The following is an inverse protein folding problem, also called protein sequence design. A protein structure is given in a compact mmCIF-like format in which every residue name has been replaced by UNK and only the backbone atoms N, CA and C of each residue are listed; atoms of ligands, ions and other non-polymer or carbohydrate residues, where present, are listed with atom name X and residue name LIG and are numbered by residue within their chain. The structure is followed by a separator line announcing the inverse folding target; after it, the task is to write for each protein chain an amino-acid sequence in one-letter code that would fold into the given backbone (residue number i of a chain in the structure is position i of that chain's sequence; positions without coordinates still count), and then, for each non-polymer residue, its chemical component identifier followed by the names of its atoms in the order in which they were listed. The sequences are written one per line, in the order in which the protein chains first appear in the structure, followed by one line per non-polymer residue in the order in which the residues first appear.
data_IF_898263786896
#
_entry.id   IF_898263786896
#
_cell.length_a   1.000
_cell.length_b   1.000
_cell.length_c   1.000
_cell.angle_alpha   90.00
_cell.angle_beta   90.00
_cell.angle_gamma   90.00
#
_symmetry.space_group_name_H-M   'P 1'
#
loop_
_entity.id
_entity.type
_entity.pdbx_description
1 polymer ?
#
# COMPACT_ATOMS: atom_id res chain seq x y z
N UNK A 1 -5.39 19.04 34.98
CA UNK A 1 -5.77 17.69 34.27
C UNK A 1 -6.57 18.07 33.12
N UNK A 2 -5.71 17.98 31.85
CA UNK A 2 -6.11 18.25 30.27
C UNK A 2 -7.39 17.05 30.04
N UNK A 3 -8.42 17.63 29.70
CA UNK A 3 -9.22 17.07 29.13
C UNK A 3 -8.96 15.92 28.35
N UNK A 4 -9.10 14.80 28.15
CA UNK A 4 -8.59 13.86 27.25
C UNK A 4 -9.60 14.08 26.26
N UNK A 5 -8.96 14.57 24.88
CA UNK A 5 -10.00 14.93 23.73
C UNK A 5 -10.98 13.57 23.63
N UNK A 6 -12.07 13.56 23.64
CA UNK A 6 -12.81 12.58 22.87
C UNK A 6 -12.72 12.40 21.41
N UNK A 7 -13.40 10.93 20.74
CA UNK A 7 -13.13 11.14 19.31
C UNK A 7 -13.65 12.33 18.41
N UNK A 8 -14.54 12.82 18.51
CA UNK A 8 -14.99 14.09 18.36
C UNK A 8 -14.27 14.94 18.02
N UNK A 9 -13.34 14.94 19.04
CA UNK A 9 -12.15 16.18 19.41
C UNK A 9 -11.16 16.12 18.76
N UNK A 10 -10.96 14.47 17.96
CA UNK A 10 -9.78 14.21 17.10
C UNK A 10 -9.16 15.07 16.10
N UNK A 11 -7.97 15.83 15.92
CA UNK A 11 -7.79 16.80 14.76
C UNK A 11 -7.16 15.69 13.72
N UNK A 12 -8.16 15.09 13.05
CA UNK A 12 -6.89 14.96 11.78
C UNK A 12 -6.96 15.86 10.37
N UNK A 13 -7.03 16.94 10.55
CA UNK A 13 -6.35 17.83 9.85
C UNK A 13 -4.63 17.23 9.39
N UNK A 14 -4.66 17.38 7.90
CA UNK A 14 -3.30 16.93 7.44
C UNK A 14 -3.31 18.14 6.18
N UNK A 15 -2.60 19.05 6.20
CA UNK A 15 -2.40 19.94 5.49
C UNK A 15 -1.01 20.28 5.00
N UNK A 16 -0.02 19.80 4.09
CA UNK A 16 1.06 20.52 3.68
C UNK A 16 0.86 21.74 3.57
N UNK A 17 2.93 22.21 3.71
CA UNK A 17 2.66 23.31 3.74
C UNK A 17 3.53 24.22 2.48
N UNK A 18 3.23 23.01 1.75
CA UNK A 18 3.63 23.25 -0.12
C UNK A 18 2.26 23.68 -0.68
N UNK A 19 2.28 24.25 -1.65
CA UNK A 19 1.11 24.50 -2.66
C UNK A 19 0.81 23.33 -3.27
N UNK A 20 2.07 22.82 -3.97
CA UNK A 20 1.18 21.63 -4.67
C UNK A 20 2.06 20.44 -5.13
N UNK A 21 2.23 20.11 -3.41
CA UNK A 21 2.76 18.82 -3.22
C UNK A 21 2.45 18.70 -1.93
N UNK A 22 1.81 17.16 -1.30
CA UNK A 22 2.01 16.30 -0.61
C UNK A 22 3.13 16.55 0.52
N UNK A 23 3.36 16.16 1.95
CA UNK A 23 4.58 15.81 2.74
C UNK A 23 4.39 14.69 3.65
N UNK A 24 5.64 13.87 4.23
CA UNK A 24 5.18 13.01 5.04
C UNK A 24 4.59 13.17 6.44
N UNK A 25 3.92 12.46 7.22
CA UNK A 25 3.90 12.99 8.51
C UNK A 25 4.39 13.42 9.85
N UNK A 26 4.07 14.00 10.50
CA UNK A 26 4.85 14.77 11.17
C UNK A 26 6.26 16.02 11.03
N UNK A 27 6.33 16.15 9.03
CA UNK A 27 7.57 17.22 8.90
C UNK A 27 6.90 18.60 9.33
N UNK A 28 7.89 19.63 9.82
CA UNK A 28 7.86 20.70 10.12
C UNK A 28 7.13 21.99 9.08
N UNK A 29 6.14 22.61 9.52
CA UNK A 29 5.25 23.31 8.55
C UNK A 29 3.90 22.89 8.16
N UNK A 30 3.80 21.85 8.33
CA UNK A 30 2.13 20.74 8.02
C UNK A 30 1.50 21.36 8.79
N UNK A 31 0.39 21.69 9.06
CA UNK A 31 -0.93 22.05 9.69
C UNK A 31 -1.88 20.78 10.06
N UNK A 32 -2.04 20.36 11.17
CA UNK A 32 -2.92 19.67 12.11
C UNK A 32 -2.50 18.31 12.35
N UNK A 33 -2.91 17.38 13.14
CA UNK A 33 -2.31 16.22 13.53
C UNK A 33 -2.81 14.94 13.02
N UNK A 34 -3.18 15.02 11.98
CA UNK A 34 -3.81 13.59 11.58
C UNK A 34 -2.44 13.65 10.69
N UNK A 35 -2.97 12.39 9.46
CA UNK A 35 -2.59 11.96 8.07
C UNK A 35 -3.29 11.61 6.73
N UNK A 36 -2.68 11.22 5.55
CA UNK A 36 -3.36 10.54 4.77
C UNK A 36 -2.44 9.23 4.43
N UNK A 37 -3.40 8.10 4.57
CA UNK A 37 -2.33 6.75 4.15
C UNK A 37 -3.01 6.98 2.54
N UNK A 38 -2.08 6.80 1.70
CA UNK A 38 -3.16 6.07 0.11
C UNK A 38 -2.23 4.58 -0.22
N UNK A 39 -2.75 4.17 -0.65
CA UNK A 39 -2.27 2.79 -1.23
C UNK A 39 -1.96 3.02 -2.84
N UNK A 40 -0.89 1.96 -2.83
CA UNK A 40 0.45 1.75 -4.12
C UNK A 40 0.48 0.48 -4.43
N UNK A 41 0.20 -0.09 -5.21
CA UNK A 41 0.99 -1.02 -5.63
C UNK A 41 1.88 -1.09 -7.75
N UNK A 42 2.99 -1.12 -7.70
CA UNK A 42 3.63 -0.99 -8.48
C UNK A 42 4.77 -1.94 -8.61
N UNK A 43 5.39 -2.21 -10.11
CA UNK A 43 6.65 -3.11 -10.38
C UNK A 43 7.08 -1.94 -11.05
N UNK A 44 8.41 -2.30 -11.14
CA UNK A 44 9.49 -1.33 -12.09
C UNK A 44 10.45 -2.94 -12.35
N UNK A 45 11.40 -2.27 -13.89
CA UNK A 45 11.78 -3.64 -14.42
C UNK A 45 13.34 -2.38 -14.99
N UNK A 46 14.10 -3.16 -14.90
CA UNK A 46 15.43 -3.05 -15.64
C UNK A 46 16.18 -3.89 -16.41
N UNK A 47 17.20 -3.42 -17.23
CA UNK A 47 18.13 -4.77 -18.11
C UNK A 47 18.55 -4.85 -16.97
N UNK A 48 18.66 -6.41 -16.92
CA UNK A 48 20.19 -6.53 -16.29
C UNK A 48 21.05 -6.26 -16.28
N UNK A 49 22.12 -6.32 -15.51
CA UNK A 49 23.56 -5.91 -15.61
C UNK A 49 24.29 -6.78 -14.83
N UNK A 50 25.21 -7.14 -14.65
CA UNK A 50 26.66 -7.68 -13.42
C UNK A 50 26.29 -7.59 -12.07
N UNK A 51 25.40 -6.29 -11.66
CA UNK A 51 25.25 -5.62 -10.12
C UNK A 51 23.62 -5.79 -9.51
N UNK A 52 23.57 -7.12 -9.15
CA UNK A 52 21.98 -6.99 -8.64
C UNK A 52 21.76 -6.46 -7.98
N UNK A 53 22.48 -5.85 -7.00
CA UNK A 53 22.06 -4.67 -5.96
C UNK A 53 21.49 -3.73 -6.35
N UNK A 54 22.89 -2.60 -7.45
CA UNK A 54 22.53 -1.20 -8.10
C UNK A 54 21.25 -1.97 -8.95
N UNK A 55 20.49 -2.96 -9.86
CA UNK A 55 19.64 -3.15 -10.87
C UNK A 55 18.57 -3.62 -9.85
N UNK A 56 18.45 -3.73 -8.39
CA UNK A 56 17.20 -3.65 -7.80
C UNK A 56 16.84 -2.25 -7.36
N UNK A 57 17.83 -1.54 -6.62
CA UNK A 57 17.79 0.55 -6.75
C UNK A 57 16.92 0.91 -7.35
N UNK A 58 17.63 0.29 -8.96
CA UNK A 58 16.82 0.78 -10.18
C UNK A 58 15.19 0.83 -10.67
N UNK A 59 14.88 -1.02 -9.97
CA UNK A 59 13.77 -1.28 -10.34
C UNK A 59 12.96 -0.80 -9.31
N UNK A 60 13.15 -0.49 -8.11
CA UNK A 60 12.84 0.15 -7.15
C UNK A 60 12.67 1.35 -7.43
N UNK A 61 13.17 2.32 -7.96
CA UNK A 61 12.94 3.40 -7.97
C UNK A 61 12.00 3.98 -8.96
N UNK A 62 12.00 3.17 -9.99
CA UNK A 62 10.97 2.63 -11.03
C UNK A 62 9.44 2.40 -10.58
N UNK A 63 9.59 1.48 -9.75
CA UNK A 63 8.32 1.66 -9.19
C UNK A 63 8.17 2.27 -8.41
N UNK A 64 8.67 2.74 -7.82
CA UNK A 64 8.26 4.90 -7.24
C UNK A 64 7.55 5.69 -8.41
N UNK A 65 8.68 5.41 -9.53
CA UNK A 65 7.69 6.54 -10.29
C UNK A 65 6.50 6.39 -11.36
N UNK A 66 6.47 5.31 -11.19
CA UNK A 66 5.49 4.34 -12.01
C UNK A 66 3.66 4.32 -11.27
N UNK A 67 2.74 4.28 -12.29
CA UNK A 67 1.50 4.95 -11.68
C UNK A 67 1.40 5.96 -10.57
N UNK A 68 1.20 5.80 -9.72
CA UNK A 68 0.85 7.20 -8.58
C UNK A 68 2.14 7.37 -7.83
N UNK A 69 2.50 8.77 -8.44
CA UNK A 69 4.24 9.14 -8.68
C UNK A 69 4.51 9.72 -6.98
N UNK A 70 5.24 8.66 -6.83
CA UNK A 70 6.31 9.12 -5.10
C UNK A 70 7.39 9.18 -5.11
N UNK A 71 8.21 9.38 -6.41
CA UNK A 71 9.60 9.22 -6.53
C UNK A 71 10.36 10.71 -5.70
N UNK A 72 11.86 10.07 -5.84
CA UNK A 72 12.44 11.22 -5.23
C UNK A 72 11.74 11.65 -3.80
N UNK A 73 11.71 10.33 -2.85
CA UNK A 73 11.89 10.38 -1.67
C UNK A 73 12.84 9.98 -0.89
N UNK A 74 12.84 9.99 0.66
CA UNK A 74 13.34 9.09 1.82
C UNK A 74 12.00 8.75 2.59
N UNK A 75 12.13 7.38 1.87
CA UNK A 75 10.78 6.51 2.40
C UNK A 75 11.83 5.80 3.61
N UNK A 76 10.96 6.13 4.87
CA UNK A 76 10.83 5.81 6.63
C UNK A 76 9.76 3.94 6.52
N UNK A 77 10.49 3.06 6.62
CA UNK A 77 9.46 1.45 6.93
C UNK A 77 9.16 1.92 8.03
N UNK A 78 7.76 1.91 8.03
CA UNK A 78 6.74 1.51 9.62
C UNK A 78 6.11 0.74 9.35
N UNK A 79 5.59 0.17 10.78
CA UNK A 79 4.65 -0.94 10.94
C UNK A 79 3.30 -0.13 10.32
N UNK A 80 2.37 -1.59 9.69
CA UNK A 80 1.31 -1.73 8.65
C UNK A 80 -0.36 -1.26 9.69
N UNK A 81 0.03 0.11 10.06
CA UNK A 81 -1.30 0.61 10.13
C UNK A 81 -1.98 2.00 10.14
N UNK A 82 -3.12 2.40 10.00
CA UNK A 82 -3.65 3.49 9.80
C UNK A 82 -4.83 3.93 11.36
N UNK A 83 -3.29 4.51 12.34
CA UNK A 83 -4.60 5.19 13.59
C UNK A 83 -5.83 6.19 13.79
N UNK A 84 -6.27 6.44 14.93
CA UNK A 84 -7.12 7.58 15.12
C UNK A 84 -7.17 8.69 14.44
N UNK A 85 -5.99 8.87 14.25
CA UNK A 85 -5.74 10.39 13.52
C UNK A 85 -5.57 10.38 11.74
N UNK A 86 -5.59 8.99 11.12
CA UNK A 86 -4.98 8.86 10.04
C UNK A 86 -6.30 8.78 9.24
N UNK A 87 -6.37 9.47 7.77
CA UNK A 87 -7.40 9.27 6.71
C UNK A 87 -7.03 8.09 5.67
N UNK A 88 -7.64 7.63 4.85
CA UNK A 88 -7.55 6.89 3.85
C UNK A 88 -8.03 7.78 2.51
N UNK A 89 -7.32 7.79 1.64
CA UNK A 89 -7.49 8.59 0.34
C UNK A 89 -8.31 8.03 -0.57
N UNK A 90 -9.42 8.37 -0.72
CA UNK A 90 -10.22 7.33 -1.76
C UNK A 90 -11.36 6.82 -1.10
N UNK A 91 -11.36 6.99 0.43
CA UNK A 91 -12.57 6.20 1.12
C UNK A 91 -12.91 7.02 2.27
N UNK A 92 -12.15 7.95 2.64
CA UNK A 92 -12.20 8.98 4.09
C UNK A 92 -12.59 10.14 3.60
N UNK A 93 -11.56 10.64 2.70
CA UNK A 93 -11.01 12.26 2.07
C UNK A 93 -11.20 11.83 0.47
N UNK A 94 -12.25 12.60 -0.34
CA UNK A 94 -11.99 12.17 -2.01
C UNK A 94 -12.89 10.97 -2.23
N UNK A 95 -13.73 10.66 -1.65
CA UNK A 95 -14.16 8.85 -1.59
C UNK A 95 -14.24 8.92 -3.45
N UNK A 96 -14.22 7.81 -3.61
CA UNK A 96 -14.00 6.71 -5.24
C UNK A 96 -15.47 6.82 -5.00
N UNK A 97 -16.39 7.05 -5.63
CA UNK A 97 -17.95 6.43 -6.24
C UNK A 97 -17.79 5.09 -6.68
N UNK A 98 -16.29 4.58 -7.07
CA UNK A 98 -16.48 3.39 -7.80
C UNK A 98 -16.80 2.68 -6.20
N UNK A 99 -16.28 2.66 -5.39
CA UNK A 99 -16.60 2.12 -4.00
C UNK A 99 -17.96 1.78 -3.92
N UNK A 100 -18.92 2.46 -3.94
CA UNK A 100 -20.61 2.32 -3.77
C UNK A 100 -21.17 1.12 -5.02
N UNK A 101 -20.84 1.07 -5.98
CA UNK A 101 -20.98 0.12 -7.18
C UNK A 101 -20.33 -1.35 -6.84
N UNK A 102 -19.54 -1.38 -5.81
CA UNK A 102 -18.41 -3.08 -5.88
C UNK A 102 -19.19 -3.93 -5.08
N UNK A 103 -18.97 -4.17 -5.73
CA UNK A 103 -19.55 -6.37 -4.87
C UNK A 103 -18.46 -6.79 -4.14
N UNK A 104 -18.47 -7.68 -2.87
CA UNK A 104 -17.89 -8.22 -2.46
C UNK A 104 -17.53 -9.62 -3.11
N UNK A 105 -15.97 -9.36 -3.65
CA UNK A 105 -15.22 -10.69 -4.41
C UNK A 105 -15.15 -12.17 -3.35
N UNK A 106 -15.85 -12.24 -2.08
CA UNK A 106 -16.02 -12.85 -0.78
C UNK A 106 -16.15 -12.34 0.35
N UNK A 107 -16.36 -13.54 1.26
CA UNK A 107 -16.40 -13.17 2.95
C UNK A 107 -15.59 -13.88 3.35
N UNK A 108 -15.28 -13.45 4.57
CA UNK A 108 -14.47 -14.27 5.29
C UNK A 108 -15.26 -14.44 7.07
N UNK A 109 -14.82 -15.62 8.07
CA UNK A 109 -15.57 -15.12 9.26
C UNK A 109 -14.41 -14.75 10.33
N UNK A 110 -14.75 -13.99 10.84
CA UNK A 110 -14.00 -13.30 11.76
C UNK A 110 -13.86 -14.07 13.00
N UNK A 111 -13.27 -13.62 13.93
CA UNK A 111 -13.04 -14.81 15.53
C UNK A 111 -13.76 -14.53 16.44
N UNK A 112 -14.80 -13.37 15.81
CA UNK A 112 -16.25 -13.46 16.81
C UNK A 112 -17.44 -13.85 16.15
N UNK A 113 -17.10 -14.71 14.75
CA UNK A 113 -18.20 -15.16 14.34
C UNK A 113 -19.05 -14.36 13.11
N UNK A 114 -18.61 -12.76 13.10
CA UNK A 114 -19.24 -11.82 12.04
C UNK A 114 -18.60 -12.04 11.14
N UNK A 115 -19.26 -11.46 10.04
CA UNK A 115 -18.96 -11.55 8.39
C UNK A 115 -18.44 -10.41 7.98
N UNK A 116 -16.61 -10.59 7.51
CA UNK A 116 -15.92 -9.87 6.79
C UNK A 116 -15.87 -9.65 5.58
N UNK A 117 -16.94 -8.79 4.49
CA UNK A 117 -16.69 -8.77 3.38
C UNK A 117 -15.20 -8.40 2.67
N UNK A 118 -14.68 -8.84 1.57
CA UNK A 118 -13.52 -8.63 0.85
C UNK A 118 -13.51 -8.01 -0.50
N UNK A 119 -12.91 -7.04 -0.59
CA UNK A 119 -13.29 -5.77 -2.34
C UNK A 119 -12.05 -6.15 -2.91
N UNK A 120 -11.72 -6.02 -3.91
CA UNK A 120 -10.75 -5.26 -4.98
C UNK A 120 -10.77 -3.67 -4.53
N UNK A 121 -9.10 -3.72 -3.96
CA UNK A 121 -8.60 -2.18 -4.04
C UNK A 121 -8.36 -1.27 -4.45
N UNK A 122 -8.40 -1.88 -6.18
CA UNK A 122 -7.89 -0.85 -7.22
C UNK A 122 -8.93 0.42 -7.70
N UNK A 123 -9.77 0.72 -6.82
CA UNK A 123 -10.52 1.69 -6.95
C UNK A 123 -9.76 3.20 -5.32
N UNK A 124 -9.23 2.52 -4.31
CA UNK A 124 -8.21 2.81 -3.61
C UNK A 124 -6.55 3.60 -4.40
N UNK A 125 -6.58 2.32 -5.31
CA UNK A 125 -4.99 2.94 -6.16
C UNK A 125 -5.50 3.83 -6.93
N UNK A 126 -6.65 3.91 -7.97
CA UNK A 126 -6.90 4.84 -8.52
C UNK A 126 -7.06 5.86 -8.20
N UNK A 127 -7.71 6.17 -6.96
CA UNK A 127 -7.72 7.23 -5.98
C UNK A 127 -6.26 7.97 -5.62
N UNK A 128 -5.31 7.13 -5.09
CA UNK A 128 -4.01 7.42 -4.89
C UNK A 128 -3.36 8.23 -6.79
N UNK A 129 -3.33 7.53 -7.44
CA UNK A 129 -2.73 7.89 -8.97
C UNK A 129 -3.59 9.26 -9.22
N UNK A 130 -4.82 9.68 -9.13
CA UNK A 130 -5.62 10.87 -9.06
C UNK A 130 -5.13 11.88 -8.18
N UNK A 131 -4.57 11.54 -7.04
CA UNK A 131 -4.03 12.44 -5.71
C UNK A 131 -2.69 13.01 -6.23
N UNK A 132 -1.73 11.87 -6.43
CA UNK A 132 -0.27 12.34 -7.12
C UNK A 132 -0.06 12.67 -8.38
N UNK A 133 -0.99 12.19 -9.40
CA UNK A 133 -0.39 12.27 -10.54
C UNK A 133 0.54 10.84 -11.13
N UNK A 134 0.97 10.69 -12.35
CA UNK A 134 1.99 9.78 -13.35
C UNK A 134 3.18 11.38 -12.92
N UNK A 135 4.01 10.11 -12.96
CA UNK A 135 5.72 10.95 -13.33
C UNK A 135 5.37 11.87 -14.54
N UNK A 136 4.61 11.80 -15.77
CA UNK A 136 4.92 12.62 -16.08
C UNK A 136 3.63 13.30 -16.56
N UNK A 137 3.08 13.19 -15.49
CA UNK A 137 1.88 14.01 -14.76
C UNK A 137 1.34 14.33 -14.08
N UNK A 138 2.75 15.09 -13.51
CA UNK A 138 2.22 15.50 -11.89
C UNK A 138 1.14 16.36 -11.17
N UNK A 139 1.04 15.63 -9.97
CA UNK A 139 -0.60 16.66 -9.47
C UNK A 139 0.19 17.11 -8.02
N UNK A 140 -0.53 16.24 -7.12
CA UNK A 140 0.12 16.82 -5.48
C UNK A 140 1.20 15.79 -4.95
N UNK A 141 2.15 15.31 -5.77
CA UNK A 141 2.96 14.24 -5.04
C UNK A 141 3.69 14.46 -3.82
N UNK A 142 4.36 13.38 -3.17
CA UNK A 142 5.28 13.64 -2.05
C UNK A 142 5.99 14.83 -2.89
N UNK A 143 6.82 15.55 -1.69
CA UNK A 143 7.94 17.04 -1.76
C UNK A 143 9.21 16.32 -2.61
N UNK A 144 9.89 16.65 -3.19
CA UNK A 144 11.33 15.64 -4.10
C UNK A 144 11.89 15.84 -2.57
N UNK A 145 12.94 14.94 -1.86
CA UNK A 145 13.67 15.18 -0.86
C UNK A 145 12.45 14.79 0.53
N UNK A 146 11.36 14.73 1.13
CA UNK A 146 10.22 14.42 1.59
C UNK A 146 11.01 13.21 2.02
N UNK A 147 11.05 13.57 3.67
CA UNK A 147 10.74 11.77 4.48
C UNK A 147 9.45 11.44 4.47
N UNK A 148 9.02 10.56 4.08
CA UNK A 148 7.63 9.68 3.77
C UNK A 148 7.84 8.54 4.75
N UNK A 149 7.10 8.22 5.72
CA UNK A 149 6.29 7.05 6.35
C UNK A 149 5.72 6.01 5.46
N UNK A 150 6.50 5.42 5.22
CA UNK A 150 4.86 4.41 4.44
C UNK A 150 5.32 2.63 5.25
N UNK A 151 4.31 1.90 5.03
CA UNK A 151 4.47 0.64 5.35
C UNK A 151 4.51 -0.25 3.97
N UNK A 152 5.58 -0.39 3.95
CA UNK A 152 6.06 -0.98 2.61
C UNK A 152 7.01 -2.06 2.45
N UNK A 153 6.60 -3.03 1.58
CA UNK A 153 7.08 -4.28 0.94
C UNK A 153 7.68 -4.57 -0.43
N UNK A 154 8.74 -4.74 -0.54
CA UNK A 154 9.30 -5.28 -1.78
C UNK A 154 10.19 -6.70 -2.27
N UNK A 155 10.15 -6.80 -3.43
CA UNK A 155 11.11 -8.21 -3.61
C UNK A 155 11.86 -7.59 -5.16
N UNK A 156 12.91 -8.16 -4.89
CA UNK A 156 13.50 -8.28 -6.79
C UNK A 156 14.37 -9.04 -7.03
N UNK A 157 13.68 -9.93 -8.22
CA UNK A 157 14.34 -10.74 -9.07
C UNK A 157 14.73 -11.11 -10.26
N UNK A 158 16.03 -11.20 -10.74
CA UNK A 158 16.84 -11.29 -12.18
C UNK A 158 15.78 -12.02 -13.36
N UNK A 159 15.92 -12.01 -13.87
CA UNK A 159 15.01 -12.94 -15.48
C UNK A 159 16.08 -13.45 -16.36
N UNK A 160 16.65 -14.39 -16.38
CA UNK A 160 17.70 -14.97 -17.69
C UNK A 160 17.40 -14.45 -18.67
N UNK A 161 17.75 -14.31 -19.66
CA UNK A 161 17.34 -13.84 -21.05
C UNK A 161 17.10 -15.10 -21.91
N UNK A 162 17.84 -16.38 -21.49
CA UNK A 162 17.40 -17.99 -22.19
C UNK A 162 17.32 -18.91 -21.12
N UNK A 163 16.43 -19.98 -21.03
CA UNK A 163 16.44 -21.05 -20.08
C UNK A 163 15.57 -20.69 -19.43
N UNK A 164 15.55 -21.39 -17.64
CA UNK A 164 15.28 -21.24 -17.14
C UNK A 164 15.51 -20.58 -15.99
N UNK A 165 14.55 -19.64 -15.25
CA UNK A 165 15.47 -19.11 -13.86
C UNK A 165 15.98 -19.98 -13.17
N UNK A 166 16.45 -19.51 -12.38
CA UNK A 166 17.67 -20.52 -11.41
C UNK A 166 17.32 -19.58 -9.80
N UNK A 167 16.33 -20.03 -8.91
CA UNK A 167 16.01 -19.62 -7.98
C UNK A 167 17.19 -19.32 -7.46
N UNK A 168 18.32 -20.07 -6.63
CA UNK A 168 19.47 -20.13 -6.14
C UNK A 168 20.21 -18.84 -6.22
N UNK A 169 20.06 -18.41 -7.59
CA UNK A 169 20.82 -17.27 -8.24
C UNK A 169 19.65 -15.75 -7.91
N UNK A 170 18.56 -16.04 -7.32
CA UNK A 170 17.92 -14.74 -7.36
C UNK A 170 16.92 -14.42 -8.52
N UNK A 171 17.04 -15.59 -9.45
CA UNK A 171 16.18 -15.48 -10.87
C UNK A 171 14.44 -15.91 -10.40
N UNK A 172 13.76 -15.61 -10.82
CA UNK A 172 12.10 -15.99 -11.82
C UNK A 172 11.74 -16.04 -12.87
N UNK A 173 10.87 -16.25 -13.14
CA UNK A 173 9.70 -15.60 -14.43
C UNK A 173 9.25 -14.10 -14.40
N UNK A 174 8.71 -14.08 -12.94
CA UNK A 174 8.36 -13.01 -12.65
C UNK A 174 8.18 -12.53 -11.29
N UNK A 175 7.69 -11.17 -10.36
CA UNK A 175 7.38 -10.84 -9.08
C UNK A 175 6.25 -10.07 -8.88
N UNK A 176 5.74 -10.37 -7.70
CA UNK A 176 4.29 -9.81 -7.88
C UNK A 176 4.62 -8.66 -6.54
N UNK A 177 3.57 -8.46 -6.08
CA UNK A 177 2.98 -7.36 -4.97
C UNK A 177 1.69 -7.20 -5.20
N UNK A 178 1.57 -7.19 -3.60
CA UNK A 178 -0.36 -7.01 -3.07
C UNK A 178 -0.62 -5.98 -1.62
N UNK A 179 -1.41 -5.49 -2.01
CA UNK A 179 -1.55 -4.26 -0.58
C UNK A 179 -3.22 -4.74 -0.22
N UNK A 180 -3.27 -4.78 1.03
CA UNK A 180 -4.81 -4.67 1.42
C UNK A 180 -4.64 -3.79 3.15
N UNK A 181 -5.74 -3.01 2.43
CA UNK A 181 -6.38 -2.31 4.02
C UNK A 181 -7.72 -2.59 4.64
N UNK A 182 -7.70 -2.99 5.73
CA UNK A 182 -9.32 -3.51 6.31
C UNK A 182 -9.37 -2.52 7.55
N UNK A 183 -10.39 -2.13 7.30
CA UNK A 183 -11.00 -0.67 8.05
C UNK A 183 -11.30 -1.18 9.47
N UNK A 184 -11.26 -0.95 10.94
CA UNK A 184 -11.91 -1.38 11.88
C UNK A 184 -13.48 -0.45 11.95
N UNK A 185 -13.92 -1.74 12.74
CA UNK A 185 -15.22 -0.76 13.10
C UNK A 185 -15.00 -0.28 14.10
N UNK A 186 -14.34 0.52 15.12
CA UNK A 186 -14.13 1.97 15.61
C UNK A 186 -13.24 2.25 15.14
N UNK A 187 -13.00 3.42 14.80
CA UNK A 187 -11.89 3.86 14.64
C UNK A 187 -11.36 5.03 15.56
N UNK A 188 -12.09 5.04 16.62
CA UNK A 188 -11.78 5.83 17.62
C UNK A 188 -10.91 5.21 18.91
N UNK A 189 -10.71 4.18 18.36
CA UNK A 189 -10.18 2.97 19.83
C UNK A 189 -9.69 1.85 18.97
N UNK A 190 -9.29 1.67 17.76
CA UNK A 190 -8.67 1.05 17.55
C UNK A 190 -7.81 1.73 15.87
N UNK A 191 -6.68 1.00 15.17
CA UNK A 191 -6.28 1.43 14.17
C UNK A 191 -6.74 0.43 12.94
N UNK A 192 -6.89 1.04 11.77
CA UNK A 192 -6.99 -0.04 10.10
C UNK A 192 -5.87 -0.36 10.28
N UNK A 193 -5.91 -1.68 9.77
CA UNK A 193 -4.88 -2.35 8.96
C UNK A 193 -4.41 -2.65 7.55
N UNK A 194 -3.29 -1.92 7.53
CA UNK A 194 -2.49 -2.43 5.76
C UNK A 194 -1.88 -4.18 5.99
N UNK A 195 -2.28 -4.87 5.22
CA UNK A 195 -0.88 -5.73 4.89
C UNK A 195 -0.61 -5.84 3.76
N UNK A 196 1.17 -6.05 3.81
CA UNK A 196 1.39 -5.47 2.53
C UNK A 196 2.21 -7.07 2.18
N UNK A 197 2.24 -7.66 0.96
CA UNK A 197 2.75 -9.06 0.60
C UNK A 197 3.69 -8.78 -0.77
N UNK A 198 4.73 -9.52 -1.20
CA UNK A 198 5.39 -9.22 -2.23
C UNK A 198 6.34 -10.45 -2.30
N UNK A 199 6.17 -11.18 -4.00
CA UNK A 199 6.79 -12.52 -3.58
C UNK A 199 7.34 -13.18 -5.17
N UNK A 200 7.86 -14.17 -5.45
CA UNK A 200 8.43 -14.50 -6.78
C UNK A 200 7.65 -15.46 -7.35
N UNK A 201 7.31 -15.39 -8.70
CA UNK A 201 6.96 -16.04 -9.47
C UNK A 201 8.05 -17.09 -10.13
N UNK A 202 7.98 -18.43 -9.72
CA UNK A 202 9.07 -19.35 -10.06
C UNK A 202 8.04 -20.50 -11.01
N UNK A 203 6.72 -20.94 -10.84
CA UNK A 203 7.00 -21.72 -11.61
C UNK A 203 6.61 -21.68 -13.11
N UNK A 204 6.30 -21.16 -13.93
CA UNK A 204 6.61 -21.00 -15.32
C UNK A 204 6.05 -19.12 -15.70
N UNK A 205 6.22 -19.82 -17.08
CA UNK A 205 6.39 -18.37 -17.57
C UNK A 205 4.90 -17.80 -18.19
N UNK A 206 4.13 -18.39 -17.50
CA UNK A 206 2.76 -17.92 -17.68
C UNK A 206 1.59 -16.88 -16.72
N UNK A 207 1.75 -15.60 -17.28
CA UNK A 207 0.81 -14.46 -17.01
C UNK A 207 -0.58 -15.20 -16.05
N UNK A 208 -1.32 -15.80 -16.92
CA UNK A 208 -2.66 -16.42 -16.46
C UNK A 208 -2.33 -17.32 -15.12
N UNK A 209 -1.29 -18.08 -15.31
CA UNK A 209 -1.38 -18.71 -14.14
C UNK A 209 -0.73 -17.92 -12.58
N UNK A 210 0.07 -16.79 -13.40
CA UNK A 210 0.56 -16.23 -12.24
C UNK A 210 -0.72 -15.20 -11.59
N UNK A 211 -2.06 -14.89 -12.12
CA UNK A 211 -3.19 -14.24 -12.00
C UNK A 211 -4.16 -15.42 -11.43
N UNK A 212 -3.98 -16.76 -11.66
CA UNK A 212 -4.57 -17.56 -10.74
C UNK A 212 -4.46 -17.81 -9.33
N UNK A 213 -2.85 -17.96 -9.41
CA UNK A 213 -2.50 -18.09 -8.43
C UNK A 213 -2.52 -16.70 -7.52
N UNK A 214 -2.51 -15.28 -7.58
CA UNK A 214 -2.88 -13.92 -6.92
C UNK A 214 -4.36 -14.07 -6.78
N UNK A 215 -5.57 -14.39 -7.26
CA UNK A 215 -6.68 -14.54 -7.34
C UNK A 215 -6.83 -15.74 -5.94
N UNK A 216 -6.22 -16.53 -5.94
CA UNK A 216 -6.39 -17.58 -4.71
C UNK A 216 -5.57 -16.76 -3.17
N UNK A 217 -4.59 -16.44 -3.57
CA UNK A 217 -3.76 -15.52 -2.90
C UNK A 217 -4.45 -14.71 -1.42
N UNK A 218 -5.34 -14.00 -2.12
CA UNK A 218 -6.30 -13.12 -1.68
C UNK A 218 -6.88 -13.85 -0.23
N UNK A 219 -7.41 -15.06 -0.20
CA UNK A 219 -7.68 -15.54 1.01
C UNK A 219 -6.40 -15.92 2.05
N UNK A 220 -5.67 -15.99 1.57
CA UNK A 220 -4.39 -16.33 2.69
C UNK A 220 -4.25 -14.51 3.31
N UNK A 221 -4.29 -13.80 2.70
CA UNK A 221 -3.79 -12.39 3.10
C UNK A 221 -5.23 -12.19 4.11
N UNK A 222 -6.88 -12.38 3.55
CA UNK A 222 -7.60 -12.04 4.37
C UNK A 222 -7.83 -12.74 6.01
N UNK A 223 -6.84 -14.09 5.37
CA UNK A 223 -6.68 -14.85 6.54
C UNK A 223 -5.75 -14.35 7.82
N UNK A 224 -5.14 -13.35 7.25
CA UNK A 224 -3.76 -13.16 8.53
C UNK A 224 -4.43 -11.71 8.49
N UNK A 225 -5.22 -10.89 7.71
CA UNK A 225 -6.20 -9.70 8.46
C UNK A 225 -6.91 -10.76 10.09
N UNK A 226 -7.45 -11.51 9.36
CA UNK A 226 -8.27 -11.99 10.68
C UNK A 226 -7.44 -11.92 12.18
N UNK A 227 -6.43 -13.16 11.92
CA UNK A 227 -5.43 -13.42 12.76
C UNK A 227 -4.87 -12.07 13.55
N UNK A 228 -4.95 -11.64 12.56
CA UNK A 228 -3.87 -10.07 13.33
C UNK A 228 -5.41 -9.73 14.50
N UNK A 229 -6.55 -9.04 13.49
CA UNK A 229 -7.46 -9.03 14.39
C UNK A 229 -8.15 -9.86 15.86
N UNK A 230 -7.29 -10.66 15.49
CA UNK A 230 -7.93 -11.47 16.81
C UNK A 230 -6.72 -11.24 17.70
N UNK A 231 -5.88 -11.60 17.65
CA UNK A 231 -4.58 -11.06 18.21
C UNK A 231 -4.57 -9.96 18.96
N UNK A 232 -5.05 -9.24 18.87
CA UNK A 232 -5.68 -7.93 18.87
C UNK A 232 -6.86 -7.33 19.69
N UNK A 233 -7.82 -8.42 19.45
CA UNK A 233 -8.86 -8.29 20.23
C UNK A 233 -9.74 -7.24 18.99
N UNK A 234 -9.56 -6.45 17.93
CA UNK A 234 -9.91 -5.54 17.03
C UNK A 234 -10.86 -6.38 15.67
N UNK A 235 -12.07 -5.70 15.67
CA UNK A 235 -13.29 -6.22 14.34
C UNK A 235 -12.98 -5.32 13.06
#
# INVERSE_FOLDING_TARGET
MTMRKSADTLDRTAISPYDNFCDGYSRPGSSGNGYVSVLKVMTGEVEKTDDFLLDGIVAYDRAEANGAYIGQVNMETASSFCGIAGNVWGYDLARSEALDMDKPLFEVTQYDGSKLPVYDAAPLVAAGQTLFGTETARRFPPAPGAHVICANKSTTNGRPATGEPDPAKGEAYGVWCYIAISITRDRNSAADLFIEDAGTWTKNDSESDLAAFLKEHQRSVAWSIIACGKDQSVL
#
